data_IF_801459127313
#
_entry.id   IF_801459127313
#
_cell.length_a   1.000
_cell.length_b   1.000
_cell.length_c   1.000
_cell.angle_alpha   90.00
_cell.angle_beta   90.00
_cell.angle_gamma   90.00
#
_symmetry.space_group_name_H-M   'P 1'
#
loop_
_entity.id
_entity.type
_entity.pdbx_description
1 polymer ?
#
# COMPACT_ATOMS: atom_id res chain seq x y z
N UNK A 1 -13.98 -20.76 1.78
CA UNK A 1 -13.68 -20.57 0.47
C UNK A 1 -12.96 -19.51 -0.42
N UNK A 2 -12.87 -18.52 -0.04
CA UNK A 2 -12.08 -17.20 -0.16
C UNK A 2 -10.84 -17.69 0.57
N UNK A 3 -10.16 -18.01 1.61
CA UNK A 3 -9.29 -18.18 2.10
C UNK A 3 -8.19 -19.12 1.55
N UNK A 4 -8.42 -20.10 0.49
CA UNK A 4 -7.96 -21.07 -0.57
C UNK A 4 -7.44 -20.62 -1.37
N UNK A 5 -8.69 -19.49 -2.26
CA UNK A 5 -8.35 -18.96 -3.34
C UNK A 5 -7.21 -18.19 -3.14
N UNK A 6 -6.98 -17.49 -2.48
CA UNK A 6 -6.01 -16.71 -1.80
C UNK A 6 -4.24 -17.30 -1.73
N UNK A 7 -4.73 -18.03 -0.88
CA UNK A 7 -3.49 -18.91 -0.96
C UNK A 7 -2.80 -19.63 -2.17
N UNK A 8 -3.97 -20.09 -2.86
CA UNK A 8 -3.35 -20.59 -4.20
C UNK A 8 -2.71 -19.52 -4.92
N UNK A 9 -3.49 -18.57 -5.20
CA UNK A 9 -3.11 -17.43 -6.02
C UNK A 9 -1.38 -16.79 -5.27
N UNK A 10 -1.31 -16.92 -3.98
CA UNK A 10 -0.18 -16.67 -3.15
C UNK A 10 0.79 -17.64 -4.35
N UNK A 11 0.46 -19.40 -4.15
CA UNK A 11 1.49 -19.99 -4.24
C UNK A 11 1.55 -20.15 -5.76
N UNK A 12 0.60 -19.82 -6.48
CA UNK A 12 1.29 -19.53 -8.00
C UNK A 12 2.04 -18.55 -8.58
N UNK A 13 1.82 -17.34 -7.38
CA UNK A 13 2.94 -16.38 -7.61
C UNK A 13 4.29 -16.84 -7.13
N UNK A 14 4.54 -16.87 -6.23
CA UNK A 14 5.84 -17.73 -5.85
C UNK A 14 6.17 -18.61 -6.22
N UNK A 15 5.87 -19.89 -7.28
CA UNK A 15 6.29 -20.30 -8.21
C UNK A 15 6.42 -20.20 -9.39
N UNK A 16 6.06 -18.93 -9.46
CA UNK A 16 6.40 -18.28 -11.35
C UNK A 16 7.58 -17.48 -10.93
N UNK A 17 8.13 -17.15 -9.75
CA UNK A 17 9.37 -16.41 -9.26
C UNK A 17 9.31 -15.10 -9.54
N UNK A 18 7.90 -14.63 -9.19
CA UNK A 18 7.29 -13.35 -8.87
C UNK A 18 7.48 -12.41 -7.36
N UNK A 19 8.92 -12.44 -6.99
CA UNK A 19 8.53 -11.63 -5.45
C UNK A 19 8.12 -10.03 -6.02
N UNK A 20 6.78 -9.86 -5.10
CA UNK A 20 6.19 -9.12 -5.91
C UNK A 20 5.76 -7.83 -3.88
N UNK A 21 6.86 -8.77 -3.38
CA UNK A 21 7.25 -7.44 -2.42
C UNK A 21 8.52 -6.12 -3.19
N UNK A 22 8.15 -4.97 -3.06
CA UNK A 22 9.65 -4.02 -3.73
C UNK A 22 10.83 -4.30 -2.70
N UNK A 23 11.64 -4.75 -3.83
CA UNK A 23 13.05 -5.01 -3.48
C UNK A 23 13.89 -4.01 -3.01
N UNK A 24 13.80 -3.15 -3.39
CA UNK A 24 14.31 -1.82 -2.81
C UNK A 24 13.21 0.04 -2.79
N UNK A 25 13.70 0.90 -2.16
CA UNK A 25 12.78 2.21 -2.64
C UNK A 25 12.32 2.48 -3.88
N UNK A 26 13.56 2.22 -4.98
CA UNK A 26 13.04 2.42 -6.49
C UNK A 26 12.27 1.86 -6.93
N UNK A 27 11.57 0.43 -6.45
CA UNK A 27 10.41 -0.51 -6.89
C UNK A 27 9.13 -0.18 -6.37
N UNK A 28 9.21 0.32 -5.35
CA UNK A 28 8.33 1.20 -4.51
C UNK A 28 7.91 1.93 -5.04
N UNK A 29 8.78 3.40 -5.45
CA UNK A 29 8.42 4.91 -5.71
C UNK A 29 8.01 4.70 -7.37
N UNK A 30 8.49 3.57 -8.12
CA UNK A 30 7.77 3.32 -9.69
C UNK A 30 6.70 3.19 -9.18
N UNK A 31 6.36 1.66 -8.69
CA UNK A 31 5.17 1.46 -8.21
C UNK A 31 3.76 2.24 -8.20
N UNK A 32 4.70 3.35 -7.45
CA UNK A 32 3.12 4.30 -7.41
C UNK A 32 3.24 5.73 -7.66
N UNK A 33 4.38 5.90 -9.19
CA UNK A 33 4.41 6.97 -9.65
C UNK A 33 3.45 6.59 -10.83
N UNK A 34 3.48 5.44 -11.03
CA UNK A 34 2.52 4.78 -12.31
C UNK A 34 0.86 4.47 -12.25
N UNK A 35 0.60 4.90 -11.06
CA UNK A 35 -0.64 4.35 -10.21
C UNK A 35 -1.22 5.64 -9.55
N UNK A 36 -0.72 7.03 -9.88
CA UNK A 36 -1.43 8.69 -9.29
C UNK A 36 -2.38 8.37 -9.65
N UNK A 37 -3.46 8.71 -8.83
CA UNK A 37 -4.91 8.82 -9.01
C UNK A 37 -5.79 7.86 -8.62
N UNK A 38 -5.30 6.73 -8.45
CA UNK A 38 -5.99 5.28 -8.28
C UNK A 38 -6.27 5.43 -7.12
N UNK A 39 -7.55 4.24 -6.29
CA UNK A 39 -7.71 4.15 -5.01
C UNK A 39 -6.79 3.49 -4.35
N UNK A 40 -6.50 3.63 -3.19
CA UNK A 40 -5.61 2.39 -2.40
C UNK A 40 -6.62 2.90 -1.02
N UNK A 41 -5.99 1.49 -0.44
CA UNK A 41 -5.95 1.09 0.78
C UNK A 41 -5.12 1.23 1.62
N UNK A 42 -4.57 1.96 2.79
CA UNK A 42 -2.85 2.44 3.82
C UNK A 42 -3.93 1.58 5.00
N UNK A 43 -3.01 0.33 5.17
CA UNK A 43 -2.65 -0.37 6.50
C UNK A 43 -1.66 0.23 7.18
N UNK A 44 -1.97 0.65 8.38
CA UNK A 44 -0.77 1.09 9.51
C UNK A 44 -1.06 -0.10 10.26
N UNK A 45 0.59 -0.44 10.70
CA UNK A 45 0.71 -1.09 12.00
C UNK A 45 0.51 -0.57 13.56
N UNK A 46 -0.56 -0.86 14.11
CA UNK A 46 -0.28 -0.45 15.42
C UNK A 46 -0.15 -1.22 16.34
N UNK A 47 0.99 -1.92 16.33
CA UNK A 47 1.43 -2.96 17.36
C UNK A 47 1.21 -4.38 17.21
N UNK A 48 1.44 -5.13 17.58
CA UNK A 48 1.24 -6.86 17.28
C UNK A 48 0.36 -7.51 16.87
N UNK A 49 -0.51 -7.12 16.90
CA UNK A 49 -2.01 -7.56 16.85
C UNK A 49 -2.81 -6.40 16.46
N UNK A 50 -2.64 -5.67 15.71
CA UNK A 50 -3.89 -4.58 16.10
C UNK A 50 -3.39 -4.04 14.58
N UNK A 51 -4.16 -3.79 13.41
CA UNK A 51 -4.13 -2.92 12.27
C UNK A 51 -5.15 -2.47 12.26
N UNK A 52 -5.04 -0.91 11.18
CA UNK A 52 -6.00 -0.26 11.46
C UNK A 52 -6.15 0.26 9.89
N UNK A 53 -6.86 0.04 8.75
CA UNK A 53 -7.07 0.16 7.34
C UNK A 53 -7.70 1.57 7.55
N UNK A 54 -7.56 2.08 6.33
CA UNK A 54 -8.08 3.42 5.35
C UNK A 54 -8.01 3.63 4.07
N UNK A 55 -9.02 4.11 3.33
CA UNK A 55 -8.93 4.26 2.02
C UNK A 55 -9.07 5.82 1.38
N UNK A 56 -8.50 5.87 0.59
CA UNK A 56 -7.70 7.20 0.03
C UNK A 56 -7.33 6.90 -1.36
N UNK A 57 -6.88 8.36 -1.93
CA UNK A 57 -6.33 8.12 -3.37
C UNK A 57 -5.27 8.50 -2.96
N UNK A 58 -4.13 7.75 -3.96
CA UNK A 58 -2.88 7.98 -3.94
C UNK A 58 -2.87 9.49 -4.87
N UNK A 59 -2.58 10.75 -4.56
CA UNK A 59 -2.55 11.76 -4.93
C UNK A 59 -1.10 11.88 -6.26
N UNK A 60 0.21 12.12 -5.17
CA UNK A 60 1.20 12.54 -5.66
C UNK A 60 2.19 11.89 -5.11
N UNK A 61 3.56 12.00 -6.13
CA UNK A 61 4.87 11.38 -5.32
C UNK A 61 6.09 12.20 -5.41
N UNK A 62 7.02 12.30 -4.54
CA UNK A 62 8.23 13.23 -4.33
C UNK A 62 9.28 11.99 -4.34
N UNK A 63 10.74 12.99 -3.61
CA UNK A 63 11.62 12.40 -4.28
C UNK A 63 11.78 11.12 -2.83
N UNK A 64 10.99 11.46 -1.85
CA UNK A 64 10.88 10.49 -0.53
C UNK A 64 9.68 10.12 0.10
N UNK A 65 8.89 10.75 -0.20
CA UNK A 65 7.12 10.40 0.27
C UNK A 65 6.62 10.71 -0.94
N UNK A 66 5.43 9.88 -0.69
CA UNK A 66 4.34 10.02 -1.38
C UNK A 66 2.44 10.68 -0.52
N UNK A 67 1.87 11.09 -1.44
CA UNK A 67 0.93 11.86 -0.81
C UNK A 67 -0.58 11.27 -1.09
N UNK A 68 -1.03 10.98 -0.07
CA UNK A 68 -2.56 10.28 -0.13
C UNK A 68 -3.49 10.82 0.50
N UNK A 69 -4.95 11.29 -0.19
CA UNK A 69 -6.12 12.23 0.47
C UNK A 69 -6.78 10.73 1.09
N UNK A 70 -6.77 10.54 2.29
CA UNK A 70 -7.61 9.20 3.27
C UNK A 70 -8.89 10.04 3.40
N UNK A 71 -9.49 9.07 2.96
CA UNK A 71 -11.09 8.83 3.72
C UNK A 71 -11.18 9.18 4.94
N UNK A 72 -12.60 10.09 5.28
CA UNK A 72 -12.69 10.31 7.04
C UNK A 72 -14.32 10.01 6.74
N UNK A 73 -14.89 9.97 8.23
CA UNK A 73 -15.92 9.90 8.41
C UNK A 73 -16.69 11.90 8.71
N UNK A 74 -17.73 11.91 7.81
CA UNK A 74 -18.39 12.99 7.76
C UNK A 74 -17.86 13.94 6.71
N UNK A 75 -17.74 13.12 5.41
CA UNK A 75 -17.25 14.21 4.27
C UNK A 75 -15.67 14.80 4.37
N UNK A 76 -14.75 14.46 5.29
CA UNK A 76 -13.65 15.53 5.55
C UNK A 76 -12.96 14.57 4.73
N UNK A 77 -11.99 14.96 4.29
CA UNK A 77 -10.21 14.21 3.32
C UNK A 77 -9.31 14.66 4.53
N UNK A 78 -8.50 13.93 5.08
CA UNK A 78 -7.05 14.16 5.49
C UNK A 78 -6.06 13.75 4.56
N UNK A 79 -5.12 14.85 3.94
CA UNK A 79 -4.46 15.12 3.17
C UNK A 79 -2.79 14.20 3.94
N UNK A 80 -2.32 12.96 3.71
CA UNK A 80 -1.28 12.70 4.61
C UNK A 80 -0.43 11.88 3.68
N UNK A 81 0.81 12.27 4.02
CA UNK A 81 2.25 11.65 3.47
C UNK A 81 2.77 10.67 3.88
N UNK A 82 3.36 9.61 3.16
CA UNK A 82 3.97 8.47 4.12
C UNK A 82 5.36 8.50 3.26
N UNK A 83 6.17 7.86 3.64
CA UNK A 83 8.07 7.69 3.26
C UNK A 83 7.71 6.19 1.95
N UNK A 84 8.46 6.21 1.64
CA UNK A 84 9.06 5.18 0.61
C UNK A 84 9.26 3.65 1.75
N UNK A 85 10.08 4.36 2.50
CA UNK A 85 10.70 3.51 3.73
C UNK A 85 9.51 3.00 4.97
N UNK A 86 8.43 3.10 4.92
CA UNK A 86 7.01 2.79 5.35
C UNK A 86 6.91 1.40 5.13
N UNK A 87 6.87 2.01 3.66
CA UNK A 87 6.53 0.44 2.90
C UNK A 87 7.19 -0.42 3.10
N UNK A 88 8.49 -0.50 2.33
CA UNK A 88 9.84 -1.04 2.65
C UNK A 88 9.96 -1.72 3.99
N UNK A 89 9.75 -0.80 5.18
CA UNK A 89 9.72 -1.33 6.55
C UNK A 89 8.63 -2.25 7.29
N UNK A 90 7.59 -2.35 6.46
CA UNK A 90 6.16 -2.86 6.82
C UNK A 90 5.78 -1.95 8.00
N UNK A 91 5.83 -0.85 7.86
CA UNK A 91 5.05 -0.15 9.21
C UNK A 91 3.83 0.61 8.53
N UNK A 92 3.96 0.96 7.58
CA UNK A 92 2.47 0.36 6.42
C UNK A 92 2.55 -0.65 5.26
N UNK A 93 1.46 -0.98 4.93
CA UNK A 93 0.78 -2.08 3.68
C UNK A 93 -0.12 -0.92 2.87
N UNK A 94 0.32 -1.05 1.74
CA UNK A 94 -0.51 -0.17 0.69
C UNK A 94 -0.83 -1.41 -0.64
N UNK A 95 -2.36 -1.09 -0.72
CA UNK A 95 -3.36 -1.92 -1.73
C UNK A 95 -3.92 -1.09 -2.61
N UNK A 96 -3.72 -1.58 -3.95
CA UNK A 96 -4.60 -0.80 -4.95
C UNK A 96 -5.67 -1.23 -5.08
N UNK A 97 -6.83 -0.63 -5.32
CA UNK A 97 -8.21 -1.59 -5.32
C UNK A 97 -8.42 -2.02 -7.05
#
# INVERSE_FOLDING_TARGET
MLKLIIYLKYVTMVREGVETMPKDLVEIKSLLDENLGEEIIVTVQMGRKKKRERRGVLRETYRSVFVVDLDQDDNNIDRVSFSYSDVLTHSIDVEFV
#
